data_IF_552141824669
#
_entry.id   IF_552141824669
#
_cell.length_a   1.000
_cell.length_b   1.000
_cell.length_c   1.000
_cell.angle_alpha   90.00
_cell.angle_beta   90.00
_cell.angle_gamma   90.00
#
_symmetry.space_group_name_H-M   'P 1'
#
loop_
_entity.id
_entity.type
_entity.pdbx_description
1 polymer ?
#
# COMPACT_ATOMS: atom_id res chain seq x y z
N UNK A 1 7.73 7.37 1.48
CA UNK A 1 8.64 6.49 2.02
C UNK A 1 8.71 5.77 2.92
N UNK A 2 9.00 6.36 4.12
CA UNK A 2 8.01 5.96 5.73
C UNK A 2 6.94 5.20 5.62
N UNK A 3 5.48 5.69 4.85
CA UNK A 3 4.89 4.50 5.00
C UNK A 3 5.02 3.43 4.16
N UNK A 4 5.87 3.31 3.33
CA UNK A 4 6.32 1.68 2.14
C UNK A 4 7.08 1.00 3.27
N UNK A 5 7.91 1.43 3.85
CA UNK A 5 8.69 0.62 5.04
C UNK A 5 7.69 0.32 6.01
N UNK A 6 7.13 1.08 6.93
CA UNK A 6 5.88 0.14 7.71
C UNK A 6 5.40 -0.90 7.00
N UNK A 7 4.43 -0.62 5.48
CA UNK A 7 4.07 -1.69 5.31
C UNK A 7 4.73 -3.21 5.09
N UNK A 8 5.83 -3.02 4.53
CA UNK A 8 6.93 -3.90 4.07
C UNK A 8 7.60 -4.98 5.49
N UNK A 9 7.60 -3.91 6.31
CA UNK A 9 8.19 -4.38 8.17
C UNK A 9 6.98 -5.22 8.46
N UNK A 10 5.84 -4.94 8.14
CA UNK A 10 4.21 -5.71 8.66
C UNK A 10 4.27 -6.60 7.68
N UNK A 11 4.57 -6.92 6.33
CA UNK A 11 4.19 -8.04 5.92
C UNK A 11 5.38 -9.54 6.01
N UNK A 12 6.55 -8.49 6.55
CA UNK A 12 7.84 -9.63 7.51
C UNK A 12 7.31 -10.30 8.79
N UNK A 13 6.97 -9.68 9.21
CA UNK A 13 6.40 -9.68 10.65
C UNK A 13 5.18 -10.73 10.58
N UNK A 14 4.40 -10.73 9.88
CA UNK A 14 3.50 -11.44 9.54
C UNK A 14 4.11 -12.77 8.71
N UNK A 15 4.50 -12.78 7.69
CA UNK A 15 5.03 -13.98 7.19
C UNK A 15 5.96 -14.92 7.74
N UNK A 16 6.41 -14.33 8.92
CA UNK A 16 7.58 -14.96 10.14
C UNK A 16 6.24 -15.48 10.86
N UNK A 17 5.37 -15.40 10.77
CA UNK A 17 4.13 -16.36 11.91
C UNK A 17 3.26 -17.44 10.75
N UNK A 18 3.25 -18.67 11.12
CA UNK A 18 3.23 -19.80 10.19
C UNK A 18 1.82 -19.99 10.27
N UNK A 19 1.01 -19.02 11.42
CA UNK A 19 -0.35 -19.25 11.75
C UNK A 19 -1.29 -18.13 11.54
N UNK A 20 -0.30 -17.09 10.75
CA UNK A 20 -0.96 -15.75 10.96
C UNK A 20 -2.45 -15.91 10.27
N UNK A 21 -3.48 -14.90 10.98
CA UNK A 21 -4.95 -14.80 10.66
C UNK A 21 -4.93 -13.57 9.81
N UNK A 22 -4.28 -13.09 9.86
CA UNK A 22 -4.01 -11.77 8.89
C UNK A 22 -3.38 -11.87 7.72
N UNK A 23 -4.06 -11.34 6.57
CA UNK A 23 -3.42 -11.24 5.17
C UNK A 23 -3.05 -9.63 4.85
N UNK A 24 -1.70 -9.60 4.61
CA UNK A 24 -1.53 -8.43 4.32
C UNK A 24 -1.15 -8.31 2.91
N UNK A 25 -1.37 -7.56 1.99
CA UNK A 25 -1.01 -7.49 0.31
C UNK A 25 0.30 -7.65 0.27
N UNK A 26 1.27 -7.99 -0.45
CA UNK A 26 2.33 -7.80 -0.78
C UNK A 26 2.74 -6.46 -1.89
N UNK A 27 3.63 -5.68 -1.07
CA UNK A 27 3.71 -4.17 -1.99
C UNK A 27 5.12 -4.53 -2.77
N UNK A 28 4.58 -3.96 -4.16
CA UNK A 28 5.40 -4.12 -4.96
C UNK A 28 6.40 -3.20 -5.36
N UNK A 29 5.55 -1.49 -4.81
CA UNK A 29 6.58 -0.28 -5.34
C UNK A 29 6.21 0.39 -4.69
N UNK A 30 6.99 1.62 -4.20
CA UNK A 30 6.78 2.74 -3.56
C UNK A 30 6.91 4.17 -4.38
N UNK A 31 6.34 4.94 -4.65
CA UNK A 31 7.49 6.47 -5.65
C UNK A 31 6.42 7.56 -5.13
N UNK A 32 7.02 8.29 -5.30
CA UNK A 32 6.43 10.12 -4.97
C UNK A 32 6.02 10.41 -6.62
N UNK A 33 4.83 11.15 -6.46
CA UNK A 33 4.17 11.43 -7.24
C UNK A 33 3.40 12.77 -7.14
N UNK A 34 3.41 14.12 -8.05
CA UNK A 34 3.15 15.33 -7.82
C UNK A 34 4.18 16.53 -8.70
N UNK A 35 3.87 17.83 -8.97
CA UNK A 35 4.50 18.38 -9.30
C UNK A 35 5.09 19.24 -8.43
N UNK A 36 6.82 19.28 -8.88
CA UNK A 36 8.10 20.16 -8.25
C UNK A 36 7.73 21.68 -7.40
N UNK A 37 6.43 22.05 -7.62
CA UNK A 37 6.03 23.22 -6.98
C UNK A 37 4.38 23.22 -6.09
N UNK A 38 3.84 21.76 -6.28
CA UNK A 38 2.71 21.45 -5.20
C UNK A 38 2.88 20.11 -4.66
N UNK A 39 1.87 19.58 -3.30
CA UNK A 39 2.07 18.26 -3.00
C UNK A 39 2.58 17.31 -3.36
N UNK A 40 3.59 16.49 -2.55
CA UNK A 40 3.96 15.56 -2.85
C UNK A 40 2.78 14.41 -2.03
N UNK A 41 2.42 12.95 -2.50
CA UNK A 41 2.10 12.23 -2.30
C UNK A 41 2.85 10.75 -2.52
N UNK A 42 3.05 9.79 -1.61
CA UNK A 42 3.40 8.90 -1.79
C UNK A 42 2.33 7.79 -2.20
N UNK A 43 2.68 7.38 -2.96
CA UNK A 43 1.94 5.78 -3.91
C UNK A 43 2.73 4.69 -3.29
N UNK A 44 2.04 3.61 -3.73
CA UNK A 44 2.64 2.40 -3.19
C UNK A 44 1.43 1.54 -3.55
N UNK A 45 1.96 0.34 -3.97
CA UNK A 45 1.42 -0.24 -5.28
C UNK A 45 1.65 -1.56 -4.58
N UNK A 46 0.75 -2.11 -4.47
CA UNK A 46 0.39 -3.59 -3.91
C UNK A 46 -0.49 -4.74 -4.54
N UNK A 47 0.02 -6.09 -3.95
CA UNK A 47 -1.22 -7.43 -4.72
C UNK A 47 -2.47 -7.07 -4.44
N UNK A 48 -3.33 -6.90 -5.37
CA UNK A 48 -4.73 -7.22 -5.44
C UNK A 48 -5.65 -8.00 -4.77
N UNK A 49 -6.40 -7.74 -3.39
CA UNK A 49 -6.23 -8.62 -2.58
C UNK A 49 -8.09 -8.34 -2.85
N UNK A 50 -8.64 -9.59 -3.49
CA UNK A 50 -10.15 -9.92 -3.81
C UNK A 50 -10.73 -9.64 -2.62
N UNK A 51 -11.41 -8.54 -2.06
CA UNK A 51 -12.18 -8.79 -0.66
C UNK A 51 -13.60 -8.83 -0.90
N UNK A 52 -14.13 -9.85 -0.51
CA UNK A 52 -15.41 -10.38 0.02
C UNK A 52 -16.16 -9.29 0.73
N UNK A 53 -16.90 -8.68 0.78
CA UNK A 53 -17.34 -7.02 1.51
C UNK A 53 -18.74 -7.97 2.16
N UNK A 54 -19.64 -8.86 1.60
CA UNK A 54 -20.74 -9.78 1.96
C UNK A 54 -20.07 -10.62 3.09
N UNK A 55 -18.68 -11.20 3.18
CA UNK A 55 -18.28 -12.53 3.58
C UNK A 55 -17.48 -11.49 4.84
N UNK A 56 -18.15 -10.66 5.77
CA UNK A 56 -17.49 -9.98 6.87
C UNK A 56 -16.98 -11.65 7.59
N UNK A 57 -15.75 -11.22 8.30
CA UNK A 57 -15.25 -11.84 9.52
C UNK A 57 -16.26 -12.14 10.51
N UNK A 58 -16.04 -13.30 10.98
CA UNK A 58 -17.14 -12.89 12.76
C UNK A 58 -16.15 -12.16 13.65
N UNK A 59 -16.79 -11.89 14.36
CA UNK A 59 -16.09 -11.23 15.70
C UNK A 59 -15.07 -11.16 16.39
N UNK A 60 -14.72 -12.64 16.64
CA UNK A 60 -13.94 -13.61 17.32
C UNK A 60 -12.86 -13.45 16.14
N UNK A 61 -12.98 -13.93 15.02
CA UNK A 61 -12.00 -13.65 13.59
C UNK A 61 -10.84 -12.14 13.96
N UNK A 62 -12.22 -11.23 14.19
CA UNK A 62 -11.67 -9.75 13.64
C UNK A 62 -10.76 -9.55 14.85
N UNK A 63 -11.26 -9.69 16.49
CA UNK A 63 -10.91 -9.64 17.47
C UNK A 63 -9.36 -10.27 17.24
N UNK A 64 -9.19 -11.72 16.77
CA UNK A 64 -7.68 -12.24 16.77
C UNK A 64 -6.83 -11.77 16.14
N UNK A 65 -7.72 -11.28 14.66
CA UNK A 65 -6.66 -10.46 14.09
C UNK A 65 -6.16 -8.95 14.42
N UNK A 66 -6.82 -8.39 15.66
CA UNK A 66 -6.07 -7.14 16.19
C UNK A 66 -5.49 -7.77 16.94
N UNK A 67 -5.56 -8.47 17.93
CA UNK A 67 -4.67 -9.21 18.52
C UNK A 67 -3.36 -9.56 18.19
N UNK A 68 -3.39 -10.22 16.78
CA UNK A 68 -2.37 -10.36 16.57
C UNK A 68 -1.44 -9.10 15.90
N UNK A 69 -2.36 -8.20 15.48
CA UNK A 69 -1.56 -6.91 14.61
C UNK A 69 -1.17 -5.91 15.97
N UNK A 70 -1.01 -6.17 17.55
CA UNK A 70 -0.76 -5.03 18.38
C UNK A 70 0.32 -6.27 19.09
N UNK A 71 0.23 -7.36 18.87
CA UNK A 71 1.31 -8.51 19.04
C UNK A 71 2.50 -7.93 18.41
N UNK A 72 2.39 -7.25 17.58
CA UNK A 72 3.91 -7.12 16.47
C UNK A 72 4.46 -5.85 17.54
N UNK A 73 5.80 -5.70 17.75
CA UNK A 73 6.39 -5.08 18.22
C UNK A 73 6.71 -4.23 16.95
N UNK A 74 6.66 -2.66 17.77
CA UNK A 74 7.20 -1.48 17.01
C UNK A 74 8.39 -1.62 15.97
N UNK A 75 8.37 -1.47 14.94
CA UNK A 75 9.82 -1.32 13.65
C UNK A 75 11.09 -0.43 14.97
N UNK A 76 12.29 -0.57 14.66
CA UNK A 76 13.31 0.19 15.52
C UNK A 76 12.97 1.34 14.04
N UNK A 77 12.35 2.58 14.62
CA UNK A 77 12.44 3.91 13.82
C UNK A 77 11.54 4.55 14.40
N UNK A 78 11.02 6.06 13.44
CA UNK A 78 9.95 6.46 13.45
C UNK A 78 9.15 5.96 12.39
N UNK A 79 7.92 5.73 13.18
CA UNK A 79 6.85 5.79 12.13
C UNK A 79 6.70 7.17 11.36
N UNK A 80 6.59 7.35 10.07
CA UNK A 80 5.89 8.27 9.69
C UNK A 80 4.73 9.05 10.19
N UNK A 81 4.16 10.21 10.40
CA UNK A 81 3.44 10.61 10.95
C UNK A 81 1.98 10.31 10.51
N UNK A 82 1.53 9.62 11.20
CA UNK A 82 -0.07 9.02 11.03
C UNK A 82 -1.32 10.08 10.87
N UNK A 83 -1.12 11.34 10.22
CA UNK A 83 -1.63 12.29 10.27
C UNK A 83 -3.22 11.81 9.65
N UNK A 84 -3.95 11.82 10.44
CA UNK A 84 -5.29 11.42 10.19
C UNK A 84 -6.12 12.70 8.99
N UNK A 85 -6.70 11.85 8.26
CA UNK A 85 -7.00 12.88 7.16
C UNK A 85 -7.03 11.11 5.77
N UNK A 86 -8.60 11.96 5.02
CA UNK A 86 -8.71 11.70 3.68
C UNK A 86 -8.19 11.03 3.04
N UNK A 87 -7.11 9.92 2.82
CA UNK A 87 -6.54 9.16 2.04
C UNK A 87 -7.47 9.26 0.64
N UNK A 88 -7.27 10.48 -0.15
CA UNK A 88 -7.54 10.48 -1.63
C UNK A 88 -6.43 10.48 -2.58
N UNK A 89 -6.22 9.47 -3.51
CA UNK A 89 -5.79 8.87 -4.39
C UNK A 89 -5.88 10.29 -5.64
N UNK A 90 -4.84 11.23 -5.86
CA UNK A 90 -5.12 12.44 -6.77
C UNK A 90 -4.53 11.87 -8.20
N UNK A 91 -4.40 10.92 -8.06
CA UNK A 91 -3.58 10.03 -9.08
C UNK A 91 -5.11 9.86 -10.70
N UNK A 92 -5.79 9.75 -9.98
CA UNK A 92 -7.20 9.26 -11.35
C UNK A 92 -8.48 9.71 -10.32
N UNK A 93 -9.45 10.32 -11.41
CA UNK A 93 -10.54 10.98 -11.45
C UNK A 93 -11.38 10.38 -10.35
N UNK A 94 -11.99 11.02 -9.14
CA UNK A 94 -13.23 10.31 -8.67
C UNK A 94 -12.19 9.00 -7.94
N UNK A 95 -11.20 8.78 -7.75
CA UNK A 95 -10.05 7.50 -7.11
C UNK A 95 -10.40 6.28 -7.75
N UNK A 96 -10.72 6.74 -8.81
CA UNK A 96 -11.33 5.16 -9.74
C UNK A 96 -10.47 5.12 -11.03
N UNK A 97 -9.70 4.27 -11.12
CA UNK A 97 -8.65 3.68 -12.01
C UNK A 97 -9.71 4.06 -13.32
N UNK A 98 -8.83 4.95 -14.60
CA UNK A 98 -9.95 4.82 -15.84
C UNK A 98 -10.33 3.67 -16.87
N UNK A 99 -9.28 2.57 -16.68
CA UNK A 99 -9.00 1.22 -17.05
C UNK A 99 -8.53 0.11 -16.01
N UNK A 100 -8.73 -0.85 -15.90
CA UNK A 100 -8.08 -1.82 -14.97
C UNK A 100 -6.44 -2.09 -16.29
N UNK A 101 -5.58 -1.85 -15.36
CA UNK A 101 -4.43 -1.53 -15.57
C UNK A 101 -4.04 -3.67 -15.77
N UNK A 102 -3.51 -4.34 -16.75
CA UNK A 102 -2.77 -5.64 -16.89
C UNK A 102 -1.40 -5.41 -16.53
N UNK A 103 -0.58 -4.70 -16.13
CA UNK A 103 0.76 -4.50 -15.92
C UNK A 103 1.12 -3.30 -15.21
N UNK A 104 2.45 -3.59 -14.31
CA UNK A 104 3.00 -2.42 -13.87
C UNK A 104 3.20 -1.30 -15.34
N UNK A 105 3.43 -1.70 -16.07
CA UNK A 105 4.25 -0.98 -17.23
C UNK A 105 3.19 -0.06 -17.98
N UNK A 106 1.77 -0.52 -18.35
CA UNK A 106 0.55 -0.24 -18.26
C UNK A 106 0.21 1.13 -17.62
N UNK A 107 0.43 0.94 -16.13
CA UNK A 107 0.25 1.71 -15.35
C UNK A 107 1.24 2.70 -14.83
N UNK A 108 2.58 2.69 -15.01
CA UNK A 108 3.84 3.22 -15.49
C UNK A 108 3.51 4.15 -16.46
N UNK A 109 3.44 3.86 -17.77
CA UNK A 109 2.93 4.48 -18.71
C UNK A 109 1.52 5.84 -18.35
N UNK A 110 1.08 4.81 -18.06
CA UNK A 110 -0.54 5.91 -17.71
C UNK A 110 -0.32 7.35 -16.51
N UNK A 111 0.78 6.82 -15.29
CA UNK A 111 1.08 7.52 -14.43
C UNK A 111 2.01 8.82 -15.04
N UNK A 112 2.96 8.19 -15.92
CA UNK A 112 4.27 9.16 -16.40
C UNK A 112 4.17 10.53 -18.05
N UNK A 113 2.53 9.70 -18.22
CA UNK A 113 1.03 10.39 -19.05
C UNK A 113 0.36 11.85 -18.12
N UNK A 114 0.19 11.30 -16.90
CA UNK A 114 -1.20 12.30 -16.33
C UNK A 114 0.34 13.23 -15.13
N UNK A 115 1.35 12.48 -14.90
CA UNK A 115 2.18 13.46 -13.86
C UNK A 115 3.35 14.51 -15.24
N UNK A 116 3.88 15.19 -14.21
CA UNK A 116 5.27 15.87 -14.77
C UNK A 116 6.28 15.35 -14.11
N UNK A 117 6.25 14.28 -13.51
CA UNK A 117 7.23 13.56 -12.68
C UNK A 117 6.78 12.15 -13.30
N UNK A 118 8.64 11.61 -13.65
CA UNK A 118 8.91 10.12 -14.33
C UNK A 118 9.07 9.21 -13.47
N UNK A 119 8.09 8.58 -13.18
CA UNK A 119 7.78 7.50 -12.34
C UNK A 119 8.42 6.08 -13.15
N UNK A 120 9.54 5.26 -12.53
CA UNK A 120 9.57 3.92 -13.01
C UNK A 120 9.47 2.95 -11.88
N UNK A 121 7.88 2.35 -11.99
CA UNK A 121 7.73 1.19 -12.00
C UNK A 121 8.72 -0.29 -12.24
N UNK A 122 8.88 -0.29 -13.58
CA UNK A 122 10.09 -1.19 -13.53
C UNK A 122 11.62 -1.26 -13.47
N UNK A 123 11.42 -2.07 -12.40
CA UNK A 123 12.80 -2.43 -11.47
C UNK A 123 12.78 -2.77 -9.77
N UNK A 124 13.77 -3.65 -9.47
CA UNK A 124 13.62 -3.80 -8.06
C UNK A 124 12.46 -4.08 -7.32
N UNK A 125 12.17 -5.35 -6.87
CA UNK A 125 11.82 -6.44 -5.36
C UNK A 125 12.36 -5.14 -4.45
N UNK A 126 11.39 -4.51 -4.08
CA UNK A 126 12.11 -4.20 -2.64
C UNK A 126 12.44 -5.11 -1.76
N UNK A 127 13.86 -5.45 -1.89
CA UNK A 127 14.58 -6.58 -1.22
C UNK A 127 15.57 -5.48 0.16
#
# INVERSE_FOLDING_TARGET
>A
MEEAYAHVFFCQEIVKRSNATIQVSEAYHAFEWGNGRGRRFTYIVMEHIEIDFERTASDEGRAQALSELISIPAPLGVFGHFNGGTYRHHLFRDCQPPVPFASTAELEDYVNRVGLSQVRLGGNSLG
#
